data_IF_616420582699
#
_entry.id   IF_616420582699
#
_cell.length_a   1.000
_cell.length_b   1.000
_cell.length_c   1.000
_cell.angle_alpha   90.00
_cell.angle_beta   90.00
_cell.angle_gamma   90.00
#
_symmetry.space_group_name_H-M   'P 1'
#
loop_
_entity.id
_entity.type
_entity.pdbx_description
1 polymer ?
#
# COMPACT_ATOMS: atom_id res chain seq x y z
N UNK A 1 1.81 7.26 -42.10
CA UNK A 1 1.73 8.41 -41.41
C UNK A 1 0.66 8.47 -40.01
N UNK A 2 0.58 8.03 -38.74
CA UNK A 2 -0.38 8.22 -38.05
C UNK A 2 -0.44 9.99 -37.91
N UNK A 3 -1.70 10.31 -38.20
CA UNK A 3 -2.22 11.76 -37.80
C UNK A 3 -2.76 12.18 -36.87
N UNK A 4 -2.23 11.76 -35.43
CA UNK A 4 -2.88 12.33 -34.46
C UNK A 4 -1.59 12.57 -33.90
N UNK A 5 -2.01 14.44 -32.67
CA UNK A 5 -1.40 14.81 -31.71
C UNK A 5 -1.60 14.14 -30.35
N UNK A 6 -0.71 13.70 -29.91
CA UNK A 6 -0.77 13.18 -28.28
C UNK A 6 -0.42 14.75 -27.49
N UNK A 7 -1.40 15.07 -26.39
CA UNK A 7 -1.43 16.15 -26.04
C UNK A 7 -0.70 15.27 -24.48
N UNK A 8 -0.29 16.05 -23.97
CA UNK A 8 -0.27 15.64 -22.42
C UNK A 8 -0.46 16.81 -21.38
N UNK A 9 -1.82 16.66 -21.01
CA UNK A 9 -2.87 17.60 -20.55
C UNK A 9 -2.38 17.90 -19.34
N UNK A 10 -1.76 17.23 -18.31
CA UNK A 10 -1.80 16.84 -16.69
C UNK A 10 -0.60 16.99 -16.46
N UNK A 11 0.29 17.00 -17.25
CA UNK A 11 1.96 17.28 -16.48
C UNK A 11 2.36 18.08 -15.27
N UNK A 12 1.68 19.36 -15.11
CA UNK A 12 1.77 20.42 -14.27
C UNK A 12 1.00 20.02 -12.45
N UNK A 13 0.18 18.95 -13.16
CA UNK A 13 -0.89 18.94 -11.56
C UNK A 13 0.17 17.49 -10.83
N UNK A 14 0.61 16.72 -11.69
CA UNK A 14 1.32 15.85 -10.72
C UNK A 14 2.55 16.04 -10.40
N UNK A 15 3.87 17.15 -11.41
CA UNK A 15 4.95 18.05 -10.79
C UNK A 15 4.55 18.79 -9.41
N UNK A 16 3.29 18.98 -9.25
CA UNK A 16 2.94 20.00 -7.95
C UNK A 16 2.85 18.76 -6.87
N UNK A 17 2.24 17.51 -7.41
CA UNK A 17 1.82 16.69 -6.01
C UNK A 17 2.97 16.33 -5.71
N UNK A 18 3.88 15.57 -6.78
CA UNK A 18 5.36 15.04 -6.35
C UNK A 18 6.45 15.92 -5.59
N UNK A 19 6.32 17.36 -5.86
CA UNK A 19 6.75 18.38 -4.96
C UNK A 19 6.46 18.35 -3.59
N UNK A 20 4.80 17.88 -2.99
CA UNK A 20 4.01 17.90 -1.92
C UNK A 20 4.77 16.54 -1.09
N UNK A 21 5.00 15.51 -1.86
CA UNK A 21 5.19 14.11 -1.56
C UNK A 21 6.26 13.99 -1.18
N UNK A 22 7.61 14.30 -1.81
CA UNK A 22 8.68 15.04 -1.41
C UNK A 22 9.02 15.46 0.25
N UNK A 23 8.21 16.33 0.21
CA UNK A 23 8.36 17.69 1.48
C UNK A 23 7.66 16.62 2.31
N UNK A 24 6.65 15.90 2.43
CA UNK A 24 5.45 15.01 3.21
C UNK A 24 6.73 13.98 3.80
N UNK A 25 7.55 12.99 2.92
CA UNK A 25 7.90 12.26 3.56
C UNK A 25 9.93 12.87 4.16
N UNK A 26 10.07 14.34 3.66
CA UNK A 26 10.91 14.63 4.63
C UNK A 26 10.62 14.82 6.05
N UNK A 27 9.56 15.41 5.96
CA UNK A 27 8.73 15.88 7.60
C UNK A 27 8.12 14.17 8.31
N UNK A 28 8.21 13.23 7.59
CA UNK A 28 7.68 11.84 8.10
C UNK A 28 9.42 11.57 8.43
N UNK A 29 10.30 11.78 7.84
CA UNK A 29 12.26 10.97 8.53
C UNK A 29 12.39 11.66 9.56
N UNK A 30 11.84 13.12 9.70
CA UNK A 30 12.33 13.94 10.67
C UNK A 30 11.27 13.55 11.50
N UNK A 31 10.29 13.52 11.89
CA UNK A 31 9.43 12.94 12.89
C UNK A 31 9.16 11.28 13.41
N UNK A 32 10.22 10.27 12.49
CA UNK A 32 10.65 9.33 12.38
C UNK A 32 9.23 8.31 12.77
N UNK A 33 8.29 9.17 11.74
CA UNK A 33 7.31 8.25 11.52
C UNK A 33 7.53 7.52 9.89
N UNK A 34 7.29 6.35 9.83
CA UNK A 34 7.33 5.47 8.90
C UNK A 34 5.73 5.42 8.08
N UNK A 35 5.90 6.17 6.71
CA UNK A 35 4.74 5.85 6.50
C UNK A 35 4.27 4.86 4.87
N UNK A 36 3.66 3.52 5.22
CA UNK A 36 3.61 3.08 4.43
C UNK A 36 2.25 2.91 3.79
N UNK A 37 2.21 3.12 2.38
CA UNK A 37 1.15 3.13 1.63
C UNK A 37 0.63 1.80 1.06
N UNK A 38 -0.83 0.94 1.63
CA UNK A 38 -0.80 -0.36 0.79
C UNK A 38 -1.98 0.23 0.11
N UNK A 39 -1.65 -0.41 -1.39
CA UNK A 39 -2.04 -0.90 -2.35
C UNK A 39 -3.13 -2.01 -2.84
N UNK A 40 -4.02 -2.04 -3.46
CA UNK A 40 -4.17 -3.51 -3.59
C UNK A 40 -5.76 -3.56 -4.83
N UNK A 41 -6.34 -4.22 -5.41
CA UNK A 41 -7.28 -4.09 -6.00
C UNK A 41 -8.50 -4.44 -4.59
N UNK A 42 -9.88 -4.00 -5.28
CA UNK A 42 -11.05 -4.82 -4.05
C UNK A 42 -11.07 -6.37 -3.80
N UNK A 43 -10.68 -6.41 -2.37
CA UNK A 43 -11.20 -8.02 -2.34
C UNK A 43 -10.41 -8.39 -2.07
N UNK A 44 -8.63 -7.84 -2.00
CA UNK A 44 -7.50 -8.67 -2.66
C UNK A 44 -7.04 -9.06 -0.98
N UNK A 45 -7.53 -8.53 -0.26
CA UNK A 45 -7.06 -8.89 1.68
C UNK A 45 -6.65 -7.60 2.17
N UNK A 46 -6.66 -6.60 2.00
CA UNK A 46 -5.88 -5.26 2.37
C UNK A 46 -6.01 -5.60 4.24
N UNK A 47 -7.10 -5.42 4.23
CA UNK A 47 -7.90 -5.15 5.95
C UNK A 47 -7.71 -7.12 6.30
N UNK A 48 -7.43 -7.40 5.95
CA UNK A 48 -7.13 -9.56 6.62
C UNK A 48 -5.66 -9.16 7.00
N UNK A 49 -4.83 -8.53 5.96
CA UNK A 49 -3.53 -8.85 6.08
C UNK A 49 -3.29 -7.52 7.04
N UNK A 50 -3.66 -6.45 7.59
CA UNK A 50 -3.38 -5.56 8.41
C UNK A 50 -3.49 -5.76 9.60
N UNK A 51 -5.00 -6.75 9.43
CA UNK A 51 -4.95 -7.11 11.28
C UNK A 51 -4.03 -8.52 11.36
N UNK A 52 -3.79 -8.81 10.86
CA UNK A 52 -2.36 -10.04 10.87
C UNK A 52 -1.47 -9.36 11.12
N UNK A 53 -1.13 -7.95 10.15
CA UNK A 53 0.40 -7.53 10.80
C UNK A 53 0.43 -6.80 12.12
N UNK A 54 -0.91 -6.13 12.12
CA UNK A 54 -1.11 -5.54 13.70
C UNK A 54 -0.85 -6.36 15.17
N UNK A 55 -1.46 -8.01 14.74
CA UNK A 55 -1.45 -8.70 15.97
C UNK A 55 -0.14 -9.12 15.57
N UNK A 56 1.21 -9.31 15.10
CA UNK A 56 2.74 -9.40 15.02
C UNK A 56 3.22 -8.32 16.06
N UNK A 57 2.51 -7.34 15.19
CA UNK A 57 3.89 -5.76 15.30
C UNK A 57 3.11 -4.72 16.86
N UNK A 58 2.00 -4.58 16.98
CA UNK A 58 1.75 -3.90 18.11
C UNK A 58 2.32 -4.06 19.45
N UNK A 59 2.92 -4.85 19.38
CA UNK A 59 3.53 -4.95 20.78
C UNK A 59 5.36 -4.42 20.63
N UNK A 60 5.59 -4.46 19.66
CA UNK A 60 6.80 -3.74 19.16
C UNK A 60 6.95 -2.70 18.46
N UNK A 61 5.96 -1.87 17.85
CA UNK A 61 5.90 -0.47 17.02
C UNK A 61 4.13 0.09 18.23
N UNK A 62 4.38 1.87 18.02
CA UNK A 62 3.42 2.25 17.60
C UNK A 62 2.54 2.70 16.89
N UNK A 63 1.42 1.67 16.47
CA UNK A 63 1.12 1.49 14.88
C UNK A 63 -0.21 2.07 15.03
N UNK A 64 -0.74 3.28 13.81
CA UNK A 64 -2.03 4.03 13.39
C UNK A 64 -2.26 3.58 11.94
N UNK A 65 -3.12 3.78 12.12
CA UNK A 65 -3.93 3.20 10.63
C UNK A 65 -4.96 3.87 9.87
N UNK A 66 -4.14 4.44 8.69
CA UNK A 66 -5.68 5.84 8.16
C UNK A 66 -6.39 4.87 6.93
N UNK A 67 -7.68 4.91 7.18
CA UNK A 67 -8.27 3.89 6.15
C UNK A 67 -8.97 4.43 5.13
N UNK A 68 -8.73 4.53 3.87
CA UNK A 68 -9.10 5.52 2.39
C UNK A 68 -10.23 4.67 2.12
N UNK A 69 -11.43 5.25 2.22
CA UNK A 69 -12.41 4.54 1.28
C UNK A 69 -13.34 5.89 0.92
N UNK A 70 -14.34 5.08 0.16
CA UNK A 70 -15.12 6.11 -1.13
C UNK A 70 -16.44 6.64 0.39
N UNK A 71 -17.08 5.50 0.85
CA UNK A 71 -18.29 5.68 1.32
C UNK A 71 -18.31 5.01 2.49
N UNK A 72 -17.65 3.95 2.93
CA UNK A 72 -17.56 2.73 3.72
C UNK A 72 -16.85 3.11 5.19
N UNK A 73 -17.42 2.85 6.36
CA UNK A 73 -17.14 2.88 7.32
C UNK A 73 -16.68 1.14 8.20
N UNK A 74 -16.64 0.43 7.35
CA UNK A 74 -16.28 -1.17 7.48
C UNK A 74 -15.08 -1.43 7.68
N UNK A 75 -14.61 -1.16 7.49
CA UNK A 75 -12.62 -1.06 7.67
C UNK A 75 -12.50 -0.85 8.97
N UNK A 76 -12.45 0.57 8.82
CA UNK A 76 -12.63 1.55 10.34
C UNK A 76 -12.90 0.84 11.42
N UNK A 77 -14.09 0.49 11.42
CA UNK A 77 -14.85 -0.58 12.22
C UNK A 77 -14.30 -1.70 12.59
N UNK A 78 -13.39 -2.10 11.48
CA UNK A 78 -12.96 -3.68 11.81
C UNK A 78 -11.48 -3.85 12.48
N UNK A 79 -10.92 -2.59 11.86
CA UNK A 79 -9.64 -2.10 12.60
C UNK A 79 -9.55 -1.35 14.28
N UNK A 80 -10.87 -1.35 14.89
CA UNK A 80 -11.08 -0.65 15.64
C UNK A 80 -10.65 -1.82 17.17
N UNK A 81 -10.81 -2.95 16.57
CA UNK A 81 -11.42 -4.04 17.41
C UNK A 81 -9.61 -5.08 17.79
N UNK A 82 -8.70 -4.20 16.67
CA UNK A 82 -7.00 -4.71 16.97
C UNK A 82 -6.57 -3.78 18.14
N UNK A 83 -7.44 -2.81 18.62
CA UNK A 83 -6.56 -1.82 19.70
C UNK A 83 -5.89 -1.26 19.41
N UNK A 84 -5.54 -0.37 18.07
CA UNK A 84 -5.14 0.17 17.51
C UNK A 84 -5.50 1.59 16.96
N UNK A 85 -4.47 2.95 17.14
CA UNK A 85 -5.67 4.04 16.57
C UNK A 85 -5.74 3.62 15.25
N UNK A 86 -7.19 4.17 14.71
CA UNK A 86 -7.45 4.23 13.47
C UNK A 86 -8.38 5.32 12.91
N UNK A 87 -8.04 5.89 11.85
CA UNK A 87 -9.29 6.83 11.35
C UNK A 87 -9.57 6.68 9.93
N UNK A 88 -10.60 7.07 9.89
CA UNK A 88 -11.12 6.98 8.25
C UNK A 88 -11.39 8.00 7.47
N UNK A 89 -10.72 8.38 6.24
CA UNK A 89 -10.35 9.15 5.11
C UNK A 89 -11.26 8.99 4.20
N UNK A 90 -12.89 9.67 4.35
CA UNK A 90 -13.58 9.77 3.20
C UNK A 90 -13.32 10.64 1.79
N UNK A 91 -13.09 10.11 0.71
CA UNK A 91 -11.99 10.49 -0.12
C UNK A 91 -13.04 11.00 -1.27
N UNK A 92 -14.42 11.33 -1.28
CA UNK A 92 -15.34 11.79 -1.68
C UNK A 92 -15.62 11.30 -2.96
N UNK A 93 -15.67 10.27 -3.37
CA UNK A 93 -16.06 9.68 -4.86
C UNK A 93 -14.65 9.61 -5.45
N UNK A 94 -12.90 10.22 -5.23
CA UNK A 94 -11.86 9.65 -5.30
C UNK A 94 -11.75 8.41 -5.07
N UNK A 95 -11.08 8.27 -6.50
CA UNK A 95 -10.52 6.42 -6.88
C UNK A 95 -8.92 6.43 -6.39
N UNK A 96 -8.53 7.48 -5.58
CA UNK A 96 -6.70 7.26 -4.73
C UNK A 96 -6.71 8.62 -3.84
N UNK A 97 -5.69 8.36 -2.83
CA UNK A 97 -5.20 10.02 -2.25
C UNK A 97 -3.93 10.36 -3.04
N UNK A 98 -3.45 11.44 -2.72
CA UNK A 98 -2.34 12.08 -3.28
C UNK A 98 -1.71 12.48 -1.97
N UNK A 99 -0.15 13.58 -2.07
CA UNK A 99 0.12 13.65 -1.32
C UNK A 99 -0.48 15.09 -0.35
N UNK A 100 -1.22 15.63 -0.83
CA UNK A 100 -1.95 16.85 -0.24
C UNK A 100 -2.98 16.38 1.01
N UNK A 101 -3.89 15.62 0.34
CA UNK A 101 -4.57 14.20 1.34
C UNK A 101 -4.20 13.50 2.52
N UNK A 102 -2.86 12.52 1.83
CA UNK A 102 -2.09 12.11 2.69
C UNK A 102 -1.35 12.93 3.87
N UNK A 103 -1.04 13.87 3.73
CA UNK A 103 -0.16 15.29 4.71
C UNK A 103 -1.66 16.01 5.84
N UNK A 104 -2.58 16.27 5.09
CA UNK A 104 -4.33 16.46 5.74
C UNK A 104 -4.63 15.24 6.86
N UNK A 105 -4.34 13.82 6.19
CA UNK A 105 -5.06 12.84 7.10
C UNK A 105 -4.07 12.56 8.27
N UNK A 106 -2.65 12.69 7.74
CA UNK A 106 -1.67 12.60 9.39
C UNK A 106 -1.75 13.82 10.48
N UNK A 107 -2.14 15.11 10.02
CA UNK A 107 -2.41 16.09 10.88
C UNK A 107 -3.20 15.65 11.90
N UNK A 108 -4.57 15.75 11.18
CA UNK A 108 -5.82 14.99 11.63
C UNK A 108 -5.30 14.16 12.69
N UNK A 109 -5.03 13.01 12.29
CA UNK A 109 -4.38 11.65 12.75
C UNK A 109 -3.75 11.76 14.47
N UNK A 110 -3.21 13.19 14.29
CA UNK A 110 -1.58 13.45 15.51
C UNK A 110 -0.87 12.32 15.08
N UNK A 111 -0.09 12.08 13.65
CA UNK A 111 0.74 11.12 13.15
C UNK A 111 2.17 10.80 13.86
N UNK A 112 2.35 12.41 14.78
CA UNK A 112 3.74 12.49 15.56
C UNK A 112 4.45 11.04 15.99
N UNK A 113 3.41 11.06 17.09
CA UNK A 113 3.55 9.66 18.05
C UNK A 113 3.58 8.45 17.95
N UNK A 114 3.64 8.06 16.06
CA UNK A 114 3.45 6.91 15.61
C UNK A 114 5.37 6.46 14.74
N UNK A 115 5.43 5.16 15.41
CA UNK A 115 6.29 4.76 14.61
C UNK A 115 6.22 4.19 13.00
N UNK A 116 4.79 3.60 12.90
CA UNK A 116 4.71 3.35 11.48
C UNK A 116 2.81 3.78 11.70
N UNK A 117 2.89 4.50 10.61
CA UNK A 117 1.59 4.67 10.03
C UNK A 117 1.57 3.52 8.98
N UNK A 118 0.13 3.04 8.48
CA UNK A 118 -0.20 2.35 6.93
C UNK A 118 -1.42 3.17 7.04
N UNK A 119 -1.44 3.71 5.81
CA UNK A 119 -2.31 4.04 4.62
C UNK A 119 -2.83 3.09 3.84
N UNK A 120 -4.24 2.81 4.40
CA UNK A 120 -4.98 1.53 3.15
C UNK A 120 -5.60 2.19 2.18
N UNK A 121 -5.08 1.97 1.07
CA UNK A 121 -5.34 3.44 -0.31
C UNK A 121 -6.45 2.70 -0.75
N UNK A 122 -7.52 3.57 -1.53
CA UNK A 122 -8.43 2.60 -2.07
C UNK A 122 -8.09 1.50 -2.74
N UNK A 123 -8.84 0.63 -3.35
CA UNK A 123 -9.12 -0.18 -3.58
C UNK A 123 -9.27 -0.24 -5.23
N UNK A 124 -7.87 -0.05 -5.76
CA UNK A 124 -7.53 0.05 -7.38
C UNK A 124 -6.30 -0.25 -7.45
N UNK A 125 -6.32 -0.55 -8.76
CA UNK A 125 -4.71 -1.04 -9.73
C UNK A 125 -4.18 0.46 -10.78
N UNK A 126 -5.17 1.15 -10.87
CA UNK A 126 -4.40 2.40 -11.48
C UNK A 126 -4.47 3.52 -11.01
N UNK A 127 -5.34 4.37 -10.43
CA UNK A 127 -5.08 5.38 -9.78
C UNK A 127 -4.18 5.61 -8.60
N UNK A 128 -3.67 4.83 -7.99
CA UNK A 128 -3.24 4.67 -6.68
C UNK A 128 -1.43 4.83 -7.08
N UNK A 129 -1.58 4.20 -8.34
CA UNK A 129 -0.07 4.33 -8.69
C UNK A 129 0.38 5.29 -9.34
N UNK A 130 -0.60 6.42 -10.05
CA UNK A 130 -0.12 7.52 -10.98
C UNK A 130 0.31 8.84 -9.69
N UNK A 131 -0.18 8.36 -8.01
CA UNK A 131 -0.06 9.66 -7.09
C UNK A 131 1.02 9.19 -6.09
N UNK A 132 2.02 9.75 -6.21
CA UNK A 132 2.94 9.80 -5.20
C UNK A 132 1.91 10.52 -3.66
N UNK A 133 2.23 9.37 -2.60
CA UNK A 133 1.41 9.72 -1.44
C UNK A 133 2.80 10.46 -0.43
N UNK A 134 3.65 10.74 -0.93
CA UNK A 134 4.77 11.40 0.17
C UNK A 134 4.61 9.85 1.01
N UNK A 135 4.84 8.63 0.83
CA UNK A 135 4.67 7.43 1.25
C UNK A 135 6.52 7.09 1.69
N UNK A 136 6.84 6.31 2.79
CA UNK A 136 8.27 5.42 2.65
C UNK A 136 8.22 4.62 2.25
N UNK A 137 7.14 3.97 1.99
CA UNK A 137 7.47 2.38 1.34
C UNK A 137 5.58 2.29 0.63
N UNK A 138 5.71 1.91 -0.59
CA UNK A 138 4.72 1.14 -1.18
C UNK A 138 4.51 0.02 -1.57
N UNK A 139 3.58 -0.68 -0.02
CA UNK A 139 3.09 -2.23 -0.32
C UNK A 139 1.91 -2.19 -1.25
N UNK A 140 1.94 -3.16 -2.25
CA UNK A 140 0.83 -4.01 -3.23
C UNK A 140 1.13 -5.25 -2.47
N UNK A 141 -0.76 -5.55 -2.68
CA UNK A 141 -1.40 -6.71 -2.53
C UNK A 141 -2.19 -7.72 -3.78
N UNK A 142 -1.11 -8.49 -4.22
CA UNK A 142 -1.88 -9.18 -5.59
C UNK A 142 -2.28 -10.06 -4.73
N UNK A 143 -3.98 -10.96 -4.77
CA UNK A 143 -4.35 -12.00 -4.74
C UNK A 143 -4.11 -13.35 -5.93
N UNK A 144 -4.19 -14.35 -5.26
CA UNK A 144 -4.06 -15.53 -6.14
C UNK A 144 -5.50 -15.61 -7.06
N UNK A 145 -6.57 -15.40 -6.55
CA UNK A 145 -7.60 -15.31 -7.43
C UNK A 145 -8.13 -14.11 -8.43
N UNK A 146 -6.81 -13.49 -8.78
CA UNK A 146 -6.58 -12.16 -9.50
C UNK A 146 -5.82 -12.65 -10.59
N UNK A 147 -5.11 -13.57 -10.47
CA UNK A 147 -3.72 -14.34 -11.32
C UNK A 147 -2.95 -13.51 -11.58
N UNK A 148 -1.50 -14.44 -12.13
CA UNK A 148 0.02 -14.38 -12.32
C UNK A 148 -0.31 -12.71 -13.17
N UNK A 149 -0.64 -13.04 -13.94
CA UNK A 149 -1.00 -11.85 -15.40
C UNK A 149 -0.90 -10.08 -14.95
N UNK A 150 -1.44 -10.49 -13.83
CA UNK A 150 -1.82 -8.75 -13.37
C UNK A 150 -0.43 -7.94 -13.49
N UNK A 151 1.01 -8.27 -13.04
CA UNK A 151 1.97 -7.20 -13.44
C UNK A 151 1.82 -6.72 -14.85
N UNK A 152 1.42 -7.53 -15.93
CA UNK A 152 1.81 -7.30 -17.71
C UNK A 152 0.15 -6.44 -17.66
N UNK A 153 -0.69 -6.49 -16.86
CA UNK A 153 -1.96 -5.49 -17.33
C UNK A 153 -1.83 -4.39 -16.74
N UNK A 154 -0.93 -4.33 -15.31
CA UNK A 154 -0.98 -2.83 -14.55
C UNK A 154 0.38 -2.42 -14.48
N UNK A 155 1.52 -2.55 -15.27
CA UNK A 155 2.76 -2.02 -14.77
C UNK A 155 3.00 -1.49 -14.30
N UNK A 156 2.35 0.14 -14.29
CA UNK A 156 2.82 0.99 -13.27
C UNK A 156 2.54 0.27 -11.67
N UNK A 157 1.50 -0.16 -11.34
CA UNK A 157 1.12 -0.48 -10.17
C UNK A 157 2.52 -1.07 -9.43
N UNK A 158 3.19 -2.09 -9.81
CA UNK A 158 4.17 -3.12 -9.90
C UNK A 158 5.89 -2.17 -10.14
N UNK A 159 5.59 -1.13 -11.11
CA UNK A 159 6.88 -0.74 -10.92
C UNK A 159 7.63 0.29 -9.72
N UNK A 160 6.31 1.09 -9.24
CA UNK A 160 5.74 1.97 -7.82
C UNK A 160 5.85 1.01 -6.86
N UNK A 161 5.58 0.10 -6.67
CA UNK A 161 6.15 -1.27 -5.34
C UNK A 161 7.29 -1.47 -5.30
N UNK A 162 7.11 -0.80 -3.76
CA UNK A 162 9.35 -1.28 -2.81
C UNK A 162 8.56 -2.96 -3.06
N UNK A 163 7.25 -3.45 -2.45
CA UNK A 163 7.08 -4.85 -2.08
C UNK A 163 5.98 -5.27 -2.47
N UNK A 164 5.60 -6.47 -2.65
CA UNK A 164 4.70 -7.04 -3.21
C UNK A 164 4.30 -8.18 -2.55
N UNK A 165 3.03 -8.20 -2.03
CA UNK A 165 2.16 -9.54 -1.12
C UNK A 165 1.40 -9.63 -2.19
N UNK A 166 1.47 -11.62 -2.30
CA UNK A 166 0.83 -12.60 -3.38
C UNK A 166 0.42 -13.37 -2.03
N UNK A 167 -1.17 -12.69 -1.92
CA UNK A 167 -1.85 -13.15 -1.05
C UNK A 167 -2.81 -14.17 -1.44
N UNK A 168 -3.47 -15.12 -0.71
CA UNK A 168 -4.64 -15.91 -0.39
C UNK A 168 -3.65 -17.24 -1.52
N UNK A 169 -2.14 -17.38 -0.82
CA UNK A 169 -2.24 -18.43 -1.24
C UNK A 169 -2.64 -20.04 -0.82
N UNK A 170 -3.38 -19.70 0.28
CA UNK A 170 -4.55 -21.05 0.52
C UNK A 170 -5.28 -21.12 -0.54
N UNK A 171 -5.82 -20.64 -1.82
CA UNK A 171 -6.12 -20.99 -2.56
C UNK A 171 -5.88 -21.33 -4.07
N UNK A 172 -4.35 -21.59 -4.17
CA UNK A 172 -3.51 -22.32 -5.21
C UNK A 172 -4.21 -23.34 -5.73
N UNK A 173 -4.71 -24.18 -5.02
CA UNK A 173 -5.34 -25.61 -5.12
C UNK A 173 -6.27 -25.24 -6.33
N UNK A 174 -7.21 -24.13 -6.43
CA UNK A 174 -8.75 -24.15 -6.93
C UNK A 174 -8.38 -22.98 -7.78
N UNK A 175 -7.11 -22.68 -8.41
CA UNK A 175 -6.42 -21.26 -9.31
C UNK A 175 -5.72 -21.73 -10.04
N UNK A 176 -5.39 -21.43 -11.60
CA UNK A 176 -4.51 -21.50 -12.04
C UNK A 176 -3.44 -20.17 -11.87
N UNK A 177 -2.65 -20.47 -11.18
CA UNK A 177 -1.45 -18.88 -10.81
C UNK A 177 -0.36 -20.30 -10.71
N UNK A 178 0.35 -19.30 -11.40
CA UNK A 178 2.23 -19.64 -11.50
C UNK A 178 2.91 -18.64 -10.71
N UNK A 179 3.36 -18.66 -9.81
CA UNK A 179 4.53 -18.34 -8.74
C UNK A 179 6.07 -18.00 -9.32
N UNK A 180 6.59 -18.77 -10.19
CA UNK A 180 7.42 -18.43 -10.97
C UNK A 180 7.24 -17.32 -11.82
N UNK A 181 6.71 -17.29 -12.47
CA UNK A 181 6.01 -15.95 -13.77
C UNK A 181 5.32 -15.59 -13.01
N UNK A 182 4.84 -15.05 -11.79
CA UNK A 182 4.42 -13.25 -11.26
C UNK A 182 5.81 -13.11 -10.90
N UNK A 183 6.35 -13.84 -10.10
CA UNK A 183 7.48 -13.28 -9.30
C UNK A 183 8.80 -12.37 -10.94
N UNK A 184 8.96 -13.55 -12.00
CA UNK A 184 9.23 -12.95 -13.06
C UNK A 184 9.05 -11.34 -13.35
N UNK A 185 7.77 -11.89 -13.53
CA UNK A 185 6.94 -10.25 -14.30
C UNK A 185 7.59 -9.44 -13.77
N UNK A 186 7.17 -9.49 -12.47
CA UNK A 186 7.58 -8.04 -11.40
C UNK A 186 8.71 -7.92 -11.37
N UNK A 187 9.50 -8.70 -11.47
CA UNK A 187 11.20 -8.28 -11.05
C UNK A 187 11.22 -7.64 -12.62
N UNK A 188 10.87 -7.84 -14.24
CA UNK A 188 10.96 -7.34 -15.01
C UNK A 188 10.89 -6.10 -15.28
N UNK A 189 9.68 -5.42 -14.38
CA UNK A 189 9.39 -3.74 -14.21
C UNK A 189 10.20 -3.51 -13.20
N UNK A 190 10.03 -3.91 -11.88
CA UNK A 190 10.82 -3.86 -10.61
C UNK A 190 12.00 -4.24 -10.41
N UNK A 191 13.15 -4.55 -10.54
CA UNK A 191 14.09 -5.44 -10.05
C UNK A 191 14.84 -5.41 -8.38
N UNK A 192 14.16 -4.14 -8.01
CA UNK A 192 14.47 -4.47 -6.70
C UNK A 192 13.10 -4.45 -5.51
N UNK A 193 11.98 -5.17 -6.52
CA UNK A 193 10.79 -5.60 -4.86
C UNK A 193 10.92 -6.56 -4.50
N UNK A 194 10.69 -6.51 -3.58
CA UNK A 194 10.66 -7.65 -1.96
C UNK A 194 9.09 -8.11 -2.85
N UNK A 195 9.12 -9.62 -2.59
CA UNK A 195 8.28 -10.55 -2.90
C UNK A 195 7.88 -11.53 -1.73
N UNK A 196 6.69 -11.17 -1.42
CA UNK A 196 5.93 -12.35 -0.20
C UNK A 196 4.99 -12.82 -0.94
N UNK A 197 5.04 -14.48 -0.76
CA UNK A 197 3.74 -15.03 -0.66
C UNK A 197 3.00 -15.33 0.58
N UNK A 198 2.13 -15.08 0.85
CA UNK A 198 1.23 -14.78 2.19
C UNK A 198 -0.32 -15.58 2.17
N UNK A 199 -0.96 -15.83 3.54
CA UNK A 199 -2.38 -16.20 3.46
C UNK A 199 -2.30 -15.55 4.44
N UNK A 200 -2.98 -14.06 4.49
CA UNK A 200 -3.70 -13.38 5.71
C UNK A 200 -4.31 -14.26 6.66
N UNK A 201 -5.32 -15.18 6.02
CA UNK A 201 -6.28 -15.77 6.71
C UNK A 201 -5.64 -16.50 7.47
N UNK A 202 -4.75 -17.62 6.64
CA UNK A 202 -4.16 -18.85 7.95
C UNK A 202 -2.84 -18.32 8.86
N UNK A 203 -2.08 -17.05 8.60
CA UNK A 203 -0.74 -16.60 8.75
C UNK A 203 0.47 -16.98 8.26
N UNK A 204 0.02 -17.96 7.12
CA UNK A 204 1.59 -18.36 6.14
C UNK A 204 2.21 -17.28 5.96
N UNK A 205 3.71 -17.24 5.87
CA UNK A 205 4.35 -16.16 4.67
C UNK A 205 4.13 -14.79 5.96
N UNK A 206 3.02 -13.85 6.90
CA UNK A 206 2.88 -13.08 7.65
C UNK A 206 3.75 -12.80 8.20
N UNK A 207 4.79 -13.49 9.39
CA UNK A 207 5.71 -13.55 10.16
C UNK A 207 6.77 -12.80 9.17
N UNK A 208 7.48 -13.25 8.10
CA UNK A 208 8.95 -13.28 6.64
C UNK A 208 8.48 -11.60 6.46
N UNK A 209 6.55 -11.39 6.15
CA UNK A 209 6.36 -9.96 5.84
C UNK A 209 6.80 -9.11 7.00
N UNK A 210 6.48 -9.09 8.43
CA UNK A 210 6.05 -8.66 9.17
C UNK A 210 7.55 -8.17 10.08
N UNK A 211 8.71 -9.17 9.51
CA UNK A 211 9.85 -9.05 10.01
C UNK A 211 10.50 -8.39 9.10
N UNK A 212 10.57 -8.24 7.61
CA UNK A 212 10.84 -6.97 6.62
C UNK A 212 10.46 -5.55 6.68
N UNK A 213 8.89 -5.78 7.04
CA UNK A 213 8.45 -4.13 7.49
C UNK A 213 8.90 -3.85 8.94
N UNK A 214 9.19 -4.28 10.20
CA UNK A 214 9.91 -3.96 11.44
C UNK A 214 11.04 -3.64 10.79
N UNK A 215 12.18 -4.39 10.37
CA UNK A 215 13.15 -3.34 9.81
C UNK A 215 13.64 -2.68 9.32
N UNK A 216 12.34 -2.31 7.96
CA UNK A 216 12.39 -1.11 6.97
C UNK A 216 12.00 0.10 8.23
N UNK A 217 10.86 -0.15 9.25
CA UNK A 217 10.42 1.27 10.32
C UNK A 217 11.52 1.38 11.09
N UNK A 218 12.46 0.56 11.41
CA UNK A 218 13.50 0.73 12.62
C UNK A 218 14.70 1.16 11.76
N UNK A 219 14.95 0.88 10.27
CA UNK A 219 15.65 1.86 9.84
C UNK A 219 15.96 2.72 9.08
N UNK A 220 13.92 3.39 9.28
CA UNK A 220 13.55 4.90 9.56
C UNK A 220 13.49 5.71 10.23
N UNK A 221 13.36 5.21 11.35
CA UNK A 221 13.55 5.87 12.50
C UNK A 221 14.76 6.02 13.63
N UNK A 222 15.85 5.29 12.69
CA UNK A 222 17.36 5.53 12.78
C UNK A 222 17.52 7.37 12.35
#
# INVERSE_FOLDING_TARGET
MENFKVIEIKKSVFENNDREADKLREELKQNKTFLLNLMSSPGSGKTTTLKATVARLKDKLNIGIMEADIDSDVDARTMSETGVKSIQLHTGGMCHLDAGMTKQGLEEFNANDFDLVVLENVGNLVCPAEFDTGASKNAMILSVPEGDDKPLKYPLMFTVSDVVLINKIDTKSVFDFDDDAVVERIHKLNPNAEVFFISARNGDGIDEWCDWLLKEVKAWCE
#
